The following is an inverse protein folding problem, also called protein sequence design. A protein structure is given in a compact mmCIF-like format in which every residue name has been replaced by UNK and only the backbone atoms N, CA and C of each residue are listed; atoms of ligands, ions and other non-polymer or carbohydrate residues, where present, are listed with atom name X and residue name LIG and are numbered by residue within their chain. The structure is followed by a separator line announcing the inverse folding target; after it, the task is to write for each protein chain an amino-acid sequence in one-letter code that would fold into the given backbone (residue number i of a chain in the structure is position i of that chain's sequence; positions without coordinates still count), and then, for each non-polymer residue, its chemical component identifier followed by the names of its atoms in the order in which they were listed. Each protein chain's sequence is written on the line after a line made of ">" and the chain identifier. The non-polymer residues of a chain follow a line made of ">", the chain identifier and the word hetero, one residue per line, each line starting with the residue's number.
data_IF_464617271808
#
_entry.id   IF_464617271808
#
_cell.length_a   1.000
_cell.length_b   1.000
_cell.length_c   1.000
_cell.angle_alpha   90.00
_cell.angle_beta   90.00
_cell.angle_gamma   90.00
#
_symmetry.space_group_name_H-M   'P 1'
#
loop_
_entity.id
_entity.type
_entity.pdbx_description
1 polymer ?
#
# COMPACT_ATOMS: atom_id res chain seq x y z
N UNK A 1 2.97 -27.40 0.21
CA UNK A 1 1.88 -26.55 0.92
C UNK A 1 2.21 -25.70 1.63
N UNK A 2 2.98 -25.19 2.45
CA UNK A 2 3.26 -24.16 3.71
C UNK A 2 4.04 -23.47 2.03
N UNK A 3 5.67 -23.38 1.92
CA UNK A 3 6.15 -23.02 0.88
C UNK A 3 5.25 -22.47 -0.22
N UNK A 4 3.89 -22.88 -0.80
CA UNK A 4 3.41 -22.98 -2.14
C UNK A 4 2.25 -21.83 -1.70
N UNK A 5 1.74 -21.91 0.20
CA UNK A 5 0.83 -20.74 0.39
C UNK A 5 2.02 -19.46 0.91
N UNK A 6 2.88 -19.26 1.43
CA UNK A 6 3.37 -18.04 1.61
C UNK A 6 3.85 -17.33 0.34
N UNK A 7 4.65 -18.09 -1.09
CA UNK A 7 4.54 -17.72 -2.14
C UNK A 7 3.51 -17.00 -2.73
N UNK A 8 1.97 -18.02 -2.78
CA UNK A 8 1.29 -17.24 -3.39
C UNK A 8 0.84 -16.40 -2.60
N UNK A 9 0.78 -15.86 -1.05
CA UNK A 9 0.57 -14.55 -0.37
C UNK A 9 1.58 -13.50 -0.84
N UNK A 10 2.84 -13.83 -0.97
CA UNK A 10 3.55 -12.83 -2.22
C UNK A 10 3.32 -12.29 -3.38
N UNK A 11 2.89 -12.92 -3.97
CA UNK A 11 2.57 -12.60 -5.44
C UNK A 11 1.14 -11.85 -5.22
N UNK A 12 0.07 -12.55 -4.53
CA UNK A 12 -0.93 -11.30 -4.02
C UNK A 12 -0.78 -10.39 -3.75
N UNK A 13 0.07 -10.38 -2.73
CA UNK A 13 0.30 -8.68 -2.03
C UNK A 13 1.21 -7.91 -3.07
N UNK A 14 2.23 -8.39 -4.20
CA UNK A 14 2.69 -7.41 -4.99
C UNK A 14 1.30 -7.31 -6.06
N UNK A 15 0.69 -7.78 -6.42
CA UNK A 15 -0.50 -7.39 -7.54
C UNK A 15 -1.46 -6.41 -6.70
N UNK A 16 -1.62 -7.08 -5.58
CA UNK A 16 -3.02 -5.69 -5.03
C UNK A 16 -1.98 -4.74 -4.79
N UNK A 17 -0.85 -4.48 -4.52
CA UNK A 17 -0.29 -3.28 -4.62
C UNK A 17 0.49 -2.59 -5.90
N UNK A 18 0.15 -3.26 -7.12
CA UNK A 18 0.30 -2.88 -8.27
C UNK A 18 -0.91 -2.52 -9.12
N UNK A 19 -1.71 -2.85 -8.89
CA UNK A 19 -3.31 -2.66 -8.94
C UNK A 19 -3.90 -1.38 -7.97
N UNK A 20 -2.85 -0.92 -6.87
CA UNK A 20 -3.80 0.18 -5.89
C UNK A 20 -4.59 -0.75 -5.28
N UNK A 21 -4.77 -1.70 -5.32
CA UNK A 21 -6.29 -2.58 -4.32
C UNK A 21 -5.72 -2.18 -3.09
N UNK A 22 -6.08 -1.04 -2.34
CA UNK A 22 -5.69 -0.63 -0.69
C UNK A 22 -6.64 -2.15 0.33
N UNK A 23 -7.69 -2.11 -0.28
CA UNK A 23 -8.30 -3.17 0.61
C UNK A 23 -7.75 -4.30 0.61
N UNK A 24 -7.49 -4.88 -0.69
CA UNK A 24 -6.69 -6.71 -0.79
C UNK A 24 -5.57 -6.40 -0.31
N UNK A 25 -4.92 -5.29 -0.12
CA UNK A 25 -3.63 -5.31 0.76
C UNK A 25 -3.66 -5.71 2.19
N UNK A 26 -4.70 -5.07 2.45
CA UNK A 26 -5.23 -4.66 4.14
C UNK A 26 -5.73 -6.36 4.10
N UNK A 27 -6.80 -6.95 3.22
CA UNK A 27 -6.82 -8.64 3.62
C UNK A 27 -5.47 -9.15 3.49
N UNK A 28 -5.02 -8.98 2.53
CA UNK A 28 -3.41 -10.12 2.15
C UNK A 28 -2.80 -10.00 3.57
N UNK A 29 -2.71 -8.99 4.03
CA UNK A 29 -1.68 -8.39 5.74
C UNK A 29 -2.32 -9.20 6.34
N UNK A 30 -3.59 -8.98 7.20
CA UNK A 30 -4.61 -10.51 7.68
C UNK A 30 -3.99 -11.84 6.87
N UNK A 31 -4.78 -12.16 6.26
CA UNK A 31 -3.61 -13.65 5.95
C UNK A 31 -2.58 -14.18 6.12
N UNK A 32 -1.64 -13.15 5.87
CA UNK A 32 -0.06 -13.36 6.22
C UNK A 32 0.00 -13.22 7.95
N UNK A 33 -0.55 -12.72 8.56
CA UNK A 33 -0.69 -12.37 9.97
C UNK A 33 -1.13 -13.40 10.42
N UNK A 34 -2.36 -13.97 9.76
CA UNK A 34 -2.44 -15.25 10.21
C UNK A 34 -1.95 -16.74 10.27
N UNK A 35 -1.25 -16.64 8.83
CA UNK A 35 0.02 -17.86 8.36
C UNK A 35 0.95 -17.98 9.41
N UNK A 36 1.23 -16.43 9.69
CA UNK A 36 3.15 -16.52 10.20
C UNK A 36 2.54 -16.96 11.97
N UNK A 37 1.30 -16.60 12.44
CA UNK A 37 0.59 -17.44 14.02
C UNK A 37 0.50 -18.61 13.77
N UNK A 38 0.15 -19.12 12.61
CA UNK A 38 -0.31 -20.71 12.71
C UNK A 38 1.92 -21.34 12.75
N UNK A 39 2.54 -20.86 11.87
CA UNK A 39 3.57 -20.96 11.98
C UNK A 39 4.81 -21.09 13.36
N UNK A 40 4.11 -20.27 13.71
CA UNK A 40 4.83 -19.96 15.07
C UNK A 40 4.47 -21.05 15.77
N UNK A 41 3.34 -21.95 15.86
CA UNK A 41 2.88 -23.20 16.97
C UNK A 41 3.48 -24.07 16.09
N UNK A 42 3.83 -24.18 14.93
CA UNK A 42 4.12 -25.22 13.83
C UNK A 42 5.46 -25.94 14.26
N UNK A 43 5.97 -27.46 14.10
CA UNK A 43 7.36 -27.80 14.17
C UNK A 43 8.23 -27.29 13.06
N UNK A 44 9.27 -26.96 13.41
CA UNK A 44 10.39 -26.33 12.37
C UNK A 44 10.22 -27.42 11.97
N UNK A 45 10.64 -28.24 11.51
CA UNK A 45 10.66 -29.45 10.28
C UNK A 45 9.78 -28.71 9.04
N UNK A 46 8.47 -28.35 9.25
CA UNK A 46 7.95 -27.87 8.87
C UNK A 46 7.35 -26.75 7.91
N UNK A 47 8.49 -26.08 8.56
CA UNK A 47 8.58 -24.13 8.07
C UNK A 47 10.04 -24.10 7.32
N UNK A 48 9.30 -23.81 6.00
CA UNK A 48 9.95 -22.96 4.97
C UNK A 48 10.82 -21.80 5.16
N UNK A 49 12.32 -21.44 5.30
CA UNK A 49 12.46 -20.25 6.01
C UNK A 49 12.72 -19.79 4.83
N UNK A 50 13.50 -20.14 3.67
CA UNK A 50 13.46 -19.38 2.50
C UNK A 50 12.31 -19.20 2.09
N UNK A 51 10.98 -19.21 1.67
CA UNK A 51 9.84 -19.07 1.94
C UNK A 51 9.05 -18.05 2.67
N UNK A 52 9.50 -17.89 3.68
CA UNK A 52 9.44 -16.90 5.09
C UNK A 52 10.29 -15.54 4.35
N UNK A 53 11.97 -15.77 4.17
CA UNK A 53 12.43 -14.54 3.62
C UNK A 53 11.72 -14.12 2.60
N UNK A 54 11.34 -14.77 1.00
CA UNK A 54 10.98 -14.19 0.36
C UNK A 54 9.80 -13.16 0.62
N UNK A 55 8.73 -13.46 1.15
CA UNK A 55 7.46 -13.67 1.89
C UNK A 55 7.76 -11.71 2.63
N UNK A 56 8.43 -11.89 3.53
CA UNK A 56 9.06 -10.87 4.68
C UNK A 56 9.69 -9.90 3.39
N UNK A 57 10.42 -10.48 2.66
CA UNK A 57 11.13 -9.07 1.68
C UNK A 57 9.92 -8.69 0.50
N UNK A 58 8.86 -9.06 0.14
CA UNK A 58 8.07 -8.41 -0.55
C UNK A 58 7.18 -7.81 0.69
N UNK A 59 6.76 -7.76 1.29
CA UNK A 59 6.12 -7.16 2.48
C UNK A 59 6.52 -6.33 2.44
N UNK A 60 7.95 -5.99 2.96
CA UNK A 60 8.85 -4.44 2.79
C UNK A 60 8.83 -3.46 1.65
N UNK A 61 8.72 -4.06 0.63
CA UNK A 61 8.53 -3.98 -0.95
C UNK A 61 7.22 -2.84 -0.95
N UNK A 62 6.53 -3.87 -0.78
CA UNK A 62 5.01 -3.32 -0.48
C UNK A 62 4.64 -1.94 0.33
N UNK A 63 5.33 -2.31 1.35
CA UNK A 63 5.44 -1.03 2.80
C UNK A 63 6.38 0.16 1.94
N UNK A 64 7.44 -0.29 1.24
CA UNK A 64 7.77 0.89 0.70
C UNK A 64 6.94 1.89 -0.66
N UNK A 65 6.29 0.70 -1.18
CA UNK A 65 5.50 1.60 -2.76
C UNK A 65 4.18 2.08 -2.15
N UNK A 66 3.61 1.89 -0.76
CA UNK A 66 2.46 2.26 -0.67
C UNK A 66 3.02 3.88 0.09
N UNK A 67 4.22 3.83 0.76
CA UNK A 67 4.61 4.94 1.32
C UNK A 67 4.84 6.14 -0.02
N UNK A 68 5.75 5.78 -0.98
CA UNK A 68 5.73 6.79 -2.61
C UNK A 68 4.74 7.15 -2.71
N UNK A 69 3.87 6.41 -2.91
CA UNK A 69 2.49 6.45 -3.45
C UNK A 69 1.39 7.51 -2.52
N UNK A 70 1.39 7.15 -1.32
CA UNK A 70 0.57 8.30 0.26
C UNK A 70 1.75 9.65 -0.29
N UNK A 71 2.92 10.00 -0.49
CA UNK A 71 3.95 10.74 -0.68
C UNK A 71 2.91 11.45 -2.02
N UNK A 72 3.19 10.82 -3.23
CA UNK A 72 2.76 11.55 -4.45
C UNK A 72 1.10 11.84 -4.14
N UNK A 73 0.40 11.08 -3.81
CA UNK A 73 -0.94 11.54 -3.44
C UNK A 73 -0.96 13.33 -2.55
N UNK A 74 -0.20 12.85 -1.42
CA UNK A 74 0.07 14.58 -0.79
C UNK A 74 0.29 15.68 -1.27
N UNK A 75 1.55 15.19 -2.22
CA UNK A 75 1.93 16.59 -3.36
C UNK A 75 0.81 16.88 -3.88
N UNK A 76 0.06 15.78 -4.77
CA UNK A 76 -1.16 16.04 -5.89
C UNK A 76 -2.79 16.89 -5.15
N UNK A 77 -2.55 16.77 -3.77
CA UNK A 77 -3.59 17.33 -3.24
C UNK A 77 -3.08 19.16 -2.88
N UNK A 78 -1.78 18.85 -2.24
CA UNK A 78 -1.28 20.14 -1.74
C UNK A 78 -1.53 21.21 -2.82
N UNK A 79 -1.08 20.48 -4.67
CA UNK A 79 -1.40 21.31 -5.82
C UNK A 79 -2.39 21.63 -6.12
N UNK A 80 -3.05 20.98 -5.62
CA UNK A 80 -5.14 21.40 -6.11
C UNK A 80 -5.19 21.95 -5.45
N UNK A 81 -4.69 21.75 -3.84
CA UNK A 81 -5.21 23.39 -2.90
C UNK A 81 -5.12 24.61 -3.25
N UNK A 82 -3.72 24.80 -3.31
CA UNK A 82 -2.90 25.78 -3.95
C UNK A 82 -3.06 26.57 -5.25
N UNK A 83 -3.92 25.56 -6.27
CA UNK A 83 -4.14 25.98 -7.48
C UNK A 83 -5.78 26.63 -7.26
N UNK A 84 -6.55 25.94 -6.27
CA UNK A 84 -7.99 26.56 -6.16
C UNK A 84 -8.14 27.53 -5.17
N UNK A 85 -7.08 27.97 -4.52
CA UNK A 85 -6.39 29.05 -3.67
C UNK A 85 -6.31 30.70 -4.65
N UNK A 86 -5.62 30.28 -5.75
CA UNK A 86 -5.48 30.84 -7.03
C UNK A 86 -6.61 31.15 -7.94
N UNK A 87 -7.67 30.51 -8.30
CA UNK A 87 -8.61 30.29 -9.07
C UNK A 87 -9.64 31.34 -8.11
N UNK A 88 -9.55 31.10 -6.80
CA UNK A 88 -10.52 31.76 -6.05
C UNK A 88 -10.39 33.33 -6.10
N UNK A 89 -8.80 33.65 -5.89
CA UNK A 89 -8.98 34.94 -5.86
C UNK A 89 -8.69 36.12 -7.25
N UNK A 90 -8.85 34.63 -8.18
CA UNK A 90 -8.98 35.95 -9.60
C UNK A 90 -10.76 35.67 -9.91
N UNK A 91 -11.43 35.04 -8.91
CA UNK A 91 -13.00 34.81 -8.77
C UNK A 91 -13.39 36.37 -7.69
N UNK A 92 -12.72 36.30 -6.48
CA UNK A 92 -12.79 37.24 -5.70
C UNK A 92 -12.71 38.82 -6.98
N UNK A 93 -11.17 38.80 -7.11
CA UNK A 93 -11.12 40.40 -8.37
C UNK A 93 -11.94 40.32 -8.88
N UNK A 94 -11.67 39.59 -10.31
CA UNK A 94 -13.30 39.75 -10.87
C UNK A 94 -14.47 40.49 -10.80
N UNK A 95 -14.87 40.04 -8.91
CA UNK A 95 -16.42 40.30 -8.75
C UNK A 95 -16.58 41.96 -7.96
N UNK A 96 -14.69 42.53 -7.62
CA UNK A 96 -14.96 43.92 -7.36
C UNK A 96 -14.60 44.85 -8.04
N UNK A 97 -14.28 44.52 -9.42
CA UNK A 97 -14.27 45.22 -10.34
C UNK A 97 -15.85 45.25 -11.61
N UNK A 98 -16.82 44.73 -10.96
CA UNK A 98 -17.87 44.84 -11.72
C UNK A 98 -19.04 45.61 -10.95
N UNK A 99 -18.83 47.02 -9.99
CA UNK A 99 -19.79 47.79 -9.42
C UNK A 99 -18.95 49.11 -9.37
#
# INVERSE_FOLDING_TARGET
>A
MMREEALMLNNALHEACQSEDWLQVQSLDRDISNLLQRLRSAPPETIDMQALRVLQQGHYQVIQQSQRRLETLRQTLQRYHSSREGLQAYDLFSSTQGE
#
